data_IF_589199388619
#
_entry.id   IF_589199388619
#
_cell.length_a   1.000
_cell.length_b   1.000
_cell.length_c   1.000
_cell.angle_alpha   90.00
_cell.angle_beta   90.00
_cell.angle_gamma   90.00
#
_symmetry.space_group_name_H-M   'P 1'
#
loop_
_entity.id
_entity.type
_entity.pdbx_description
1 polymer ?
#
# COMPACT_ATOMS: atom_id res chain seq x y z
N UNK A 1 17.22 16.27 -33.53
CA UNK A 1 17.45 16.35 -32.35
C UNK A 1 17.07 17.36 -31.72
N UNK A 2 15.80 16.93 -30.76
CA UNK A 2 15.65 17.79 -29.64
C UNK A 2 14.68 17.02 -28.44
N UNK A 3 15.23 16.28 -27.32
CA UNK A 3 14.97 14.45 -27.10
C UNK A 3 14.77 15.20 -25.62
N UNK A 4 13.96 16.69 -24.73
CA UNK A 4 14.09 16.81 -23.53
C UNK A 4 12.74 15.81 -23.62
N UNK A 5 12.60 14.61 -23.25
CA UNK A 5 11.27 14.51 -22.56
C UNK A 5 10.23 15.54 -21.95
N UNK A 6 9.16 15.21 -22.53
CA UNK A 6 7.95 16.46 -21.74
C UNK A 6 8.01 16.13 -20.44
N UNK A 7 8.05 17.43 -19.94
CA UNK A 7 7.96 17.79 -18.83
C UNK A 7 7.20 16.44 -17.45
N UNK A 8 6.24 16.27 -17.79
CA UNK A 8 5.17 15.02 -17.44
C UNK A 8 5.91 14.10 -17.46
N UNK A 9 6.64 13.45 -18.56
CA UNK A 9 7.12 11.98 -18.29
C UNK A 9 8.27 11.81 -17.83
N UNK A 10 9.23 13.07 -17.23
CA UNK A 10 10.30 13.17 -16.18
C UNK A 10 9.34 12.80 -15.21
N UNK A 11 8.43 13.67 -14.80
CA UNK A 11 7.88 13.98 -13.44
C UNK A 11 6.78 12.36 -13.31
N UNK A 12 6.66 11.48 -14.30
CA UNK A 12 5.97 10.57 -14.27
C UNK A 12 7.24 9.17 -13.51
N UNK A 13 8.04 9.41 -14.31
CA UNK A 13 9.53 8.42 -13.99
C UNK A 13 9.81 8.85 -12.81
N UNK A 14 10.35 9.98 -12.55
CA UNK A 14 10.83 10.24 -10.51
C UNK A 14 9.44 10.15 -9.87
N UNK A 15 8.27 10.13 -10.37
CA UNK A 15 7.32 9.26 -9.29
C UNK A 15 7.31 7.44 -8.96
N UNK A 16 7.45 7.49 -10.23
CA UNK A 16 7.57 5.77 -10.30
C UNK A 16 9.11 5.19 -9.04
N UNK A 17 9.88 6.01 -9.71
CA UNK A 17 11.16 5.79 -9.33
C UNK A 17 11.26 6.08 -7.48
N UNK A 18 10.21 6.66 -7.09
CA UNK A 18 10.17 7.45 -5.57
C UNK A 18 8.76 6.16 -5.49
N UNK A 19 8.34 5.03 -5.54
CA UNK A 19 7.35 3.92 -5.26
C UNK A 19 5.48 4.15 -5.73
N UNK A 20 5.91 5.56 -6.37
CA UNK A 20 4.13 5.86 -6.18
C UNK A 20 3.45 4.67 -7.04
N UNK A 21 2.48 4.51 -6.88
CA UNK A 21 1.62 3.24 -7.27
C UNK A 21 0.50 4.09 -8.67
N UNK A 22 0.51 4.20 -9.56
CA UNK A 22 -0.41 5.33 -10.51
C UNK A 22 -1.74 3.88 -10.31
N UNK A 23 -3.03 4.28 -10.33
CA UNK A 23 -4.27 3.71 -10.84
C UNK A 23 -5.31 4.79 -11.30
N UNK A 24 -5.96 4.10 -11.69
CA UNK A 24 -7.74 4.83 -12.06
C UNK A 24 -7.92 6.11 -10.90
N UNK A 25 -8.10 5.65 -9.85
CA UNK A 25 -8.50 6.86 -8.52
C UNK A 25 -7.42 7.89 -8.94
N UNK A 26 -5.98 7.60 -9.48
CA UNK A 26 -5.65 9.24 -10.48
C UNK A 26 -6.11 10.29 -10.87
N UNK A 27 -7.31 9.73 -11.64
CA UNK A 27 -8.56 10.42 -12.34
C UNK A 27 -8.87 11.16 -11.75
N UNK A 28 -8.98 10.98 -10.26
CA UNK A 28 -9.97 11.81 -9.61
C UNK A 28 -9.16 12.84 -8.29
N UNK A 29 -7.93 12.47 -9.13
CA UNK A 29 -6.80 13.81 -8.33
C UNK A 29 -6.21 14.71 -9.07
N UNK A 30 -6.36 16.06 -8.51
CA UNK A 30 -6.37 17.34 -9.46
C UNK A 30 -4.57 16.84 -9.87
N UNK A 31 -4.17 17.29 -11.43
CA UNK A 31 -2.54 17.18 -11.41
C UNK A 31 -2.59 15.83 -11.65
N UNK A 32 -2.68 14.99 -11.32
CA UNK A 32 -2.63 13.50 -11.21
C UNK A 32 -3.18 13.14 -12.73
N UNK A 33 -4.47 12.96 -12.66
CA UNK A 33 -5.38 12.76 -13.91
C UNK A 33 -4.60 12.62 -15.35
N UNK A 34 -3.69 13.55 -15.61
CA UNK A 34 -2.82 13.64 -16.90
C UNK A 34 -2.06 13.13 -17.19
N UNK A 35 -1.33 12.61 -15.78
CA UNK A 35 -0.13 12.23 -15.38
C UNK A 35 -0.33 10.57 -15.87
N UNK A 36 -1.58 9.96 -15.06
CA UNK A 36 -2.18 8.86 -15.15
C UNK A 36 -2.51 8.01 -16.57
N UNK A 37 -3.55 9.50 -17.29
CA UNK A 37 -3.50 8.75 -18.73
C UNK A 37 -2.19 8.98 -19.81
N UNK A 38 -1.32 9.29 -19.22
CA UNK A 38 0.20 9.69 -19.88
C UNK A 38 0.54 8.31 -19.70
N UNK A 39 0.99 7.74 -18.41
CA UNK A 39 1.54 6.53 -18.22
C UNK A 39 0.15 5.34 -18.12
N UNK A 40 -0.52 5.28 -18.41
CA UNK A 40 -1.64 4.08 -19.30
C UNK A 40 -1.45 4.31 -20.65
N UNK A 41 -1.97 5.39 -21.70
CA UNK A 41 -1.67 5.35 -22.79
C UNK A 41 -0.35 5.05 -23.51
N UNK A 42 0.70 5.13 -22.61
CA UNK A 42 2.01 5.29 -23.57
C UNK A 42 3.14 3.68 -22.62
N UNK A 43 2.05 3.18 -21.91
CA UNK A 43 2.61 2.35 -20.63
C UNK A 43 4.08 1.18 -21.34
N UNK A 44 3.30 0.56 -22.53
CA UNK A 44 4.63 -0.02 -22.99
C UNK A 44 5.93 0.52 -23.38
N UNK A 45 5.78 1.97 -23.60
CA UNK A 45 6.90 2.96 -24.38
C UNK A 45 7.81 3.04 -22.36
N UNK A 46 7.09 3.23 -21.52
CA UNK A 46 7.65 3.17 -19.99
C UNK A 46 8.12 2.02 -19.53
N UNK A 47 7.22 1.01 -19.90
CA UNK A 47 8.23 -0.37 -19.43
C UNK A 47 9.42 -0.96 -20.22
N UNK A 48 9.38 -0.50 -21.70
CA UNK A 48 10.71 -0.87 -22.31
C UNK A 48 11.72 0.30 -21.97
N UNK A 49 11.01 1.50 -21.66
CA UNK A 49 12.34 2.72 -21.46
C UNK A 49 12.83 2.03 -20.03
N UNK A 50 12.02 2.17 -19.06
CA UNK A 50 12.43 1.56 -17.44
C UNK A 50 13.30 0.16 -17.12
N UNK A 51 12.78 -0.71 -17.90
CA UNK A 51 13.65 -1.76 -18.33
C UNK A 51 15.15 -1.70 -18.59
N UNK A 52 15.73 -0.88 -19.45
CA UNK A 52 16.95 -0.46 -20.24
C UNK A 52 17.76 -0.06 -18.89
N UNK A 53 16.84 0.30 -17.56
CA UNK A 53 17.67 1.07 -16.39
C UNK A 53 17.62 -0.36 -15.48
N UNK A 54 17.21 -1.80 -15.83
CA UNK A 54 17.26 -2.57 -14.97
C UNK A 54 15.72 -2.85 -13.65
N UNK A 55 14.75 -1.86 -14.36
CA UNK A 55 13.63 -1.64 -13.35
C UNK A 55 12.72 -2.10 -14.58
N UNK A 56 11.36 -3.17 -13.51
CA UNK A 56 9.99 -3.80 -14.61
C UNK A 56 9.13 -3.12 -14.22
N UNK A 57 8.57 -2.50 -15.19
CA UNK A 57 7.19 -1.71 -14.78
C UNK A 57 6.27 -2.65 -15.26
N UNK A 58 5.55 -3.47 -14.20
CA UNK A 58 4.70 -3.95 -14.17
C UNK A 58 2.95 -3.20 -13.99
N UNK A 59 1.84 -4.09 -13.89
CA UNK A 59 0.96 -4.00 -14.21
C UNK A 59 -0.40 -4.80 -13.67
N UNK A 60 -0.84 -4.95 -12.40
CA UNK A 60 -1.90 -5.58 -11.55
C UNK A 60 -3.17 -5.17 -11.80
N UNK A 61 -4.15 -5.41 -12.85
CA UNK A 61 -5.46 -5.39 -12.94
C UNK A 61 -5.17 -3.59 -13.50
N UNK A 62 -6.15 -2.70 -12.79
CA UNK A 62 -5.99 -1.42 -12.73
C UNK A 62 -4.80 -0.23 -11.79
N UNK A 63 -3.67 -1.56 -11.39
CA UNK A 63 -2.39 -0.62 -10.77
C UNK A 63 -1.14 -0.80 -11.45
N UNK A 64 -0.41 0.40 -11.97
CA UNK A 64 0.66 0.92 -12.49
C UNK A 64 1.96 1.05 -11.47
N UNK A 65 3.09 0.12 -11.64
CA UNK A 65 3.72 -0.27 -10.50
C UNK A 65 4.98 -0.16 -10.69
N UNK A 66 6.41 0.17 -10.55
CA UNK A 66 7.98 -0.05 -10.48
C UNK A 66 8.22 -1.03 -9.87
N UNK A 67 8.68 -2.11 -10.20
CA UNK A 67 9.28 -3.38 -9.68
C UNK A 67 10.76 -3.43 -9.29
N UNK A 68 11.35 -3.62 -8.90
CA UNK A 68 13.03 -3.86 -8.33
C UNK A 68 13.27 -5.71 -8.45
N UNK A 69 13.67 -6.49 -9.15
CA UNK A 69 14.05 -7.51 -9.22
C UNK A 69 14.54 -7.76 -7.88
N UNK A 70 14.75 -9.26 -6.82
CA UNK A 70 15.18 -9.73 -6.39
C UNK A 70 15.41 -8.94 -5.07
N UNK A 71 14.33 -7.57 -4.20
CA UNK A 71 14.26 -7.44 -3.53
C UNK A 71 13.46 -8.04 -2.15
N UNK A 72 14.24 -8.14 -1.27
CA UNK A 72 13.81 -8.36 0.34
C UNK A 72 13.29 -7.14 0.50
N UNK A 73 11.78 -7.41 1.43
CA UNK A 73 10.92 -6.07 1.44
C UNK A 73 11.54 -5.35 2.79
N UNK A 74 11.87 -4.09 2.48
CA UNK A 74 12.39 -2.55 3.10
C UNK A 74 12.05 -3.38 4.23
N UNK A 75 12.39 -2.14 5.54
CA UNK A 75 11.68 -1.89 6.65
C UNK A 75 10.08 -1.34 6.59
N UNK A 76 10.15 -0.23 5.99
CA UNK A 76 9.17 0.33 5.75
C UNK A 76 7.70 -0.05 4.43
N UNK A 77 8.37 -1.29 3.99
CA UNK A 77 7.17 -2.40 3.01
C UNK A 77 6.38 -3.20 4.13
N UNK A 78 7.53 -3.75 5.55
CA UNK A 78 6.96 -4.60 6.01
C UNK A 78 5.70 -3.80 6.79
N UNK A 79 6.23 -2.46 7.65
CA UNK A 79 5.44 -1.82 8.25
C UNK A 79 4.07 -1.35 7.37
N UNK A 80 4.27 -0.96 6.21
CA UNK A 80 3.53 -0.46 5.57
C UNK A 80 2.29 -1.89 5.35
N UNK A 81 2.47 -3.09 5.14
CA UNK A 81 1.85 -4.23 4.86
C UNK A 81 1.39 -4.57 6.34
N UNK A 82 1.87 -4.53 7.35
CA UNK A 82 1.05 -4.50 8.70
C UNK A 82 0.18 -3.66 8.87
N UNK A 83 0.71 -2.53 8.59
CA UNK A 83 -0.22 -0.70 8.99
C UNK A 83 -1.45 -1.45 8.26
N UNK A 84 -1.91 -1.81 6.44
CA UNK A 84 -2.63 -1.64 5.76
C UNK A 84 -3.90 -3.05 6.24
N UNK A 85 -2.85 -4.03 6.45
CA UNK A 85 -3.75 -5.67 7.09
C UNK A 85 -4.74 -5.15 8.51
N UNK A 86 -3.85 -4.47 9.34
CA UNK A 86 -4.35 -4.14 10.90
C UNK A 86 -6.13 -3.21 10.08
N UNK A 87 -5.33 -1.85 9.78
CA UNK A 87 -6.58 -1.28 9.30
C UNK A 87 -7.73 -1.97 8.44
N UNK A 88 -7.41 -2.76 7.80
CA UNK A 88 -8.50 -3.70 7.42
C UNK A 88 -9.38 -4.30 8.07
N UNK A 89 -8.46 -4.94 9.02
CA UNK A 89 -8.87 -6.49 10.39
C UNK A 89 -9.67 -5.24 10.93
N UNK A 90 -9.05 -4.22 11.31
CA UNK A 90 -9.79 -3.89 12.57
C UNK A 90 -11.26 -3.00 11.85
N UNK A 91 -11.39 -2.26 10.60
CA UNK A 91 -12.42 -1.53 10.15
C UNK A 91 -13.65 -3.09 9.75
N UNK A 92 -13.42 -4.71 9.66
CA UNK A 92 -14.37 -5.39 9.20
C UNK A 92 -15.38 -5.83 10.97
N UNK A 93 -14.00 -6.29 11.68
CA UNK A 93 -14.27 -6.37 13.21
C UNK A 93 -15.01 -5.08 14.08
N UNK A 94 -15.14 -3.68 13.57
CA UNK A 94 -16.37 -2.74 13.65
C UNK A 94 -17.66 -3.33 12.89
N UNK A 95 -17.75 -4.18 12.29
CA UNK A 95 -19.13 -4.56 11.80
C UNK A 95 -19.08 -3.60 10.18
N UNK A 96 -17.77 -2.93 9.70
CA UNK A 96 -17.98 -2.22 8.94
C UNK A 96 -17.73 -2.92 7.38
N UNK A 97 -17.97 -2.53 6.25
CA UNK A 97 -17.95 -3.30 4.76
C UNK A 97 -16.33 -3.05 4.24
N UNK A 98 -15.97 -3.78 3.67
CA UNK A 98 -14.26 -4.00 2.98
C UNK A 98 -14.29 -2.47 2.03
N UNK A 99 -15.97 -2.24 1.58
CA UNK A 99 -15.82 -1.48 -0.13
C UNK A 99 -15.66 -0.15 0.83
N UNK A 100 -15.45 0.21 2.04
CA UNK A 100 -15.87 1.17 2.75
C UNK A 100 -14.16 1.99 2.67
N UNK A 101 -13.34 1.08 3.45
CA UNK A 101 -12.06 1.29 3.18
C UNK A 101 -11.66 2.67 1.85
N UNK A 102 -12.45 2.32 0.52
CA UNK A 102 -11.62 2.41 -0.95
C UNK A 102 -12.81 3.99 -1.07
N UNK A 103 -13.79 4.05 -0.29
CA UNK A 103 -14.89 4.76 -0.73
C UNK A 103 -15.51 6.03 0.70
N UNK A 104 -15.01 6.04 1.98
CA UNK A 104 -15.00 6.52 3.00
C UNK A 104 -13.81 6.99 3.62
N UNK A 105 -13.58 8.55 3.85
CA UNK A 105 -12.83 9.01 4.44
C UNK A 105 -12.49 8.63 6.39
N UNK A 106 -12.11 8.11 6.48
CA UNK A 106 -11.70 7.10 7.97
C UNK A 106 -11.00 8.10 8.82
N UNK A 107 -11.49 9.05 9.88
CA UNK A 107 -11.17 10.02 10.76
C UNK A 107 -10.10 9.27 11.23
N UNK A 108 -8.70 9.87 12.06
CA UNK A 108 -7.90 9.40 12.65
C UNK A 108 -8.73 8.80 13.83
N UNK A 109 -9.49 9.70 14.45
CA UNK A 109 -10.12 9.29 15.91
C UNK A 109 -10.60 7.72 15.77
N UNK A 110 -11.38 7.01 14.87
CA UNK A 110 -11.53 5.97 14.54
C UNK A 110 -10.33 4.63 14.32
N UNK A 111 -9.10 5.06 14.43
CA UNK A 111 -7.93 4.29 14.71
C UNK A 111 -7.60 4.39 15.63
N UNK A 112 -8.45 4.36 16.90
CA UNK A 112 -8.26 4.07 18.27
C UNK A 112 -7.69 2.43 18.22
N UNK A 113 -8.51 1.69 18.04
CA UNK A 113 -7.72 0.49 18.28
C UNK A 113 -6.39 -0.17 17.34
N UNK A 114 -6.05 0.80 16.28
CA UNK A 114 -4.11 0.89 16.34
C UNK A 114 -3.27 0.80 17.86
N UNK A 115 -4.02 1.62 19.10
CA UNK A 115 -3.65 2.17 19.89
C UNK A 115 -3.90 1.47 21.10
N UNK A 116 -4.83 0.39 21.10
CA UNK A 116 -4.97 -0.73 22.11
C UNK A 116 -4.74 -1.94 21.82
N UNK A 117 -4.15 -3.08 22.53
CA UNK A 117 -4.32 -4.32 22.50
C UNK A 117 -3.68 -4.76 21.91
N UNK A 118 -4.08 -5.53 20.70
CA UNK A 118 -3.19 -6.90 19.53
C UNK A 118 -2.86 -5.57 18.44
N UNK A 119 -3.53 -4.60 18.15
CA UNK A 119 -2.37 -3.86 16.94
C UNK A 119 -1.76 -3.21 17.33
N UNK A 120 -1.10 -2.92 18.90
CA UNK A 120 -0.12 -2.37 19.24
C UNK A 120 0.92 -3.16 18.91
N UNK A 121 0.78 -4.58 19.71
CA UNK A 121 1.88 -5.76 19.47
C UNK A 121 2.14 -5.72 18.35
N UNK A 122 1.46 -5.49 16.93
CA UNK A 122 1.86 -5.98 15.62
C UNK A 122 2.87 -5.03 14.97
N UNK A 123 2.06 -3.65 15.17
CA UNK A 123 3.08 -2.42 14.90
C UNK A 123 4.39 -2.84 15.62
N UNK A 124 4.69 -2.94 16.81
CA UNK A 124 5.83 -3.10 17.80
C UNK A 124 6.97 -3.86 16.94
N UNK A 125 6.75 -5.31 16.49
CA UNK A 125 6.82 -6.14 15.75
C UNK A 125 7.93 -5.92 14.79
N UNK A 126 7.22 -4.39 14.10
CA UNK A 126 7.77 -3.83 13.03
C UNK A 126 8.27 -2.39 13.22
N UNK A 127 8.65 -2.53 14.51
CA UNK A 127 9.42 -1.21 15.03
C UNK A 127 8.67 -0.35 14.67
N UNK A 128 7.64 0.14 14.81
CA UNK A 128 6.50 1.29 14.79
C UNK A 128 6.17 1.42 16.61
N UNK A 129 6.60 2.45 16.91
CA UNK A 129 6.27 2.52 18.15
C UNK A 129 5.03 2.98 18.62
N UNK A 130 4.68 2.02 19.29
CA UNK A 130 3.27 1.90 19.57
C UNK A 130 2.39 2.97 20.44
N UNK A 131 3.57 3.45 21.39
CA UNK A 131 3.20 4.90 22.26
C UNK A 131 3.25 6.21 21.77
N UNK A 132 3.49 6.17 20.97
CA UNK A 132 3.85 6.91 19.29
C UNK A 132 2.86 7.26 18.67
N UNK A 133 1.95 8.06 18.15
CA UNK A 133 0.86 8.12 17.26
C UNK A 133 1.70 8.66 16.26
N UNK A 134 2.59 9.47 16.13
CA UNK A 134 3.42 10.04 15.40
C UNK A 134 4.02 9.59 14.38
N UNK A 135 4.50 8.48 14.77
CA UNK A 135 5.05 7.26 14.11
C UNK A 135 4.17 6.42 12.99
N UNK A 136 3.00 6.54 13.56
CA UNK A 136 2.09 6.23 12.56
C UNK A 136 1.75 6.59 11.63
N UNK A 137 1.04 7.90 11.93
CA UNK A 137 0.86 9.14 10.86
C UNK A 137 1.38 9.59 9.99
N UNK A 138 3.28 9.72 10.55
CA UNK A 138 4.21 9.54 9.79
C UNK A 138 4.24 7.99 8.26
N UNK A 139 3.85 7.28 8.98
CA UNK A 139 3.91 6.03 8.03
C UNK A 139 2.70 6.33 7.37
N UNK A 140 1.54 6.70 7.13
CA UNK A 140 0.71 6.92 6.55
C UNK A 140 0.54 8.13 5.20
N UNK A 141 1.62 9.14 6.07
CA UNK A 141 1.85 10.37 4.92
C UNK A 141 2.96 9.62 3.83
N UNK A 142 3.93 8.77 4.30
CA UNK A 142 4.61 7.43 3.15
C UNK A 142 4.01 6.98 2.53
N UNK A 143 2.88 6.55 2.85
CA UNK A 143 1.87 5.72 1.81
C UNK A 143 1.39 6.26 0.90
N UNK A 144 0.86 7.77 1.30
CA UNK A 144 0.11 8.51 0.31
C UNK A 144 1.23 9.14 -0.44
N UNK A 145 2.43 9.56 -0.74
CA UNK A 145 3.61 9.56 -1.31
C UNK A 145 3.40 8.63 -2.14
N UNK A 146 3.12 6.90 -1.67
CA UNK A 146 3.49 6.08 -2.54
C UNK A 146 1.92 5.94 -3.62
N UNK A 147 1.00 6.39 -3.72
CA UNK A 147 -0.05 6.19 -4.06
C UNK A 147 -0.84 5.18 -3.09
N UNK A 148 -1.11 4.54 -2.36
CA UNK A 148 -1.49 3.78 -1.27
C UNK A 148 -2.82 4.17 -0.75
N UNK A 149 -2.68 5.45 -0.22
CA UNK A 149 -3.90 5.77 0.08
C UNK A 149 -4.38 7.61 0.06
N UNK A 150 -4.63 8.37 0.67
CA UNK A 150 -5.18 9.65 0.56
C UNK A 150 -5.04 10.42 2.10
N UNK A 151 -4.44 11.43 2.28
CA UNK A 151 -3.88 11.93 3.48
C UNK A 151 -4.62 12.83 3.67
N UNK A 152 -5.64 13.20 4.27
CA UNK A 152 -5.92 14.83 4.58
C UNK A 152 -5.05 15.44 5.89
N UNK A 153 -4.67 16.52 5.90
CA UNK A 153 -3.77 17.07 7.27
C UNK A 153 -5.09 17.62 8.04
N UNK A 154 -5.79 18.59 7.21
CA UNK A 154 -6.86 19.66 7.89
C UNK A 154 -7.82 18.90 8.56
N UNK A 155 -8.55 17.88 7.74
CA UNK A 155 -9.11 16.93 8.38
C UNK A 155 -8.37 15.85 9.68
N UNK A 156 -7.20 15.31 9.13
CA UNK A 156 -6.52 14.50 10.09
C UNK A 156 -7.07 12.89 9.65
N UNK A 157 -7.79 12.64 8.04
CA UNK A 157 -7.90 11.59 7.14
C UNK A 157 -7.27 10.82 6.52
N UNK A 158 -8.36 9.80 6.28
CA UNK A 158 -7.32 8.75 5.44
C UNK A 158 -8.76 8.10 4.70
N UNK A 159 -8.22 7.93 3.55
CA UNK A 159 -9.19 7.41 2.32
C UNK A 159 -8.14 6.02 1.56
N UNK A 160 -8.11 4.84 1.52
CA UNK A 160 -6.97 3.73 0.94
C UNK A 160 -7.63 3.80 -0.41
N UNK A 161 -6.29 3.91 -1.38
CA UNK A 161 -6.51 3.53 -2.90
C UNK A 161 -6.49 2.78 -3.61
N UNK A 162 -6.88 1.57 -4.89
CA UNK A 162 -6.65 0.45 -5.15
C UNK A 162 -5.29 0.09 -5.29
N UNK A 163 -4.16 1.06 -5.05
CA UNK A 163 -2.89 0.44 -4.79
C UNK A 163 -3.20 -0.40 -3.49
N UNK A 164 -3.40 -0.12 -2.63
CA UNK A 164 -3.50 -0.77 -0.85
C UNK A 164 -4.50 -2.18 -0.94
N UNK A 165 -5.17 -1.80 -1.72
CA UNK A 165 -6.06 -3.33 -2.19
C UNK A 165 -5.57 -4.44 -2.46
N UNK A 166 -4.40 -4.32 -3.85
CA UNK A 166 -3.79 -4.92 -4.55
C UNK A 166 -2.48 -5.79 -3.07
N UNK A 167 -1.46 -4.57 -2.21
CA UNK A 167 -0.79 -5.05 -1.05
C UNK A 167 -2.14 -6.15 0.08
N UNK A 168 -3.08 -5.48 0.38
CA UNK A 168 -3.70 -6.34 1.07
C UNK A 168 -4.50 -7.43 0.67
N UNK A 169 -4.66 -8.04 -0.67
CA UNK A 169 -5.03 -9.11 -1.11
C UNK A 169 -3.88 -9.66 -1.25
N UNK A 170 -2.37 -9.22 -1.60
CA UNK A 170 -1.23 -9.91 -2.16
C UNK A 170 -1.01 -10.83 -0.26
N UNK A 171 -1.06 -10.12 0.90
CA UNK A 171 -0.75 -10.03 2.13
C UNK A 171 -1.76 -11.71 2.42
N UNK A 172 -3.25 -11.34 2.25
CA UNK A 172 -4.23 -12.17 2.27
C UNK A 172 -3.93 -13.84 1.92
N UNK A 173 -3.28 -13.21 0.64
CA UNK A 173 -2.78 -14.87 0.31
C UNK A 173 -1.69 -15.44 1.03
N UNK A 174 -0.74 -14.90 0.63
CA UNK A 174 0.46 -15.42 1.52
C UNK A 174 0.18 -15.85 2.93
N UNK A 175 -0.85 -15.14 3.99
CA UNK A 175 -1.41 -15.97 5.18
C UNK A 175 -1.93 -16.93 4.54
N UNK A 176 -2.96 -17.22 4.09
CA UNK A 176 -3.79 -18.50 3.39
C UNK A 176 -2.63 -19.60 3.34
N UNK A 177 -1.67 -19.21 2.56
CA UNK A 177 -0.74 -20.40 2.18
C UNK A 177 0.19 -20.87 3.47
N UNK A 178 0.55 -19.99 4.53
CA UNK A 178 1.36 -20.22 5.71
C UNK A 178 0.44 -20.98 6.42
N UNK A 179 -1.05 -20.53 6.84
CA UNK A 179 -1.89 -21.50 7.58
C UNK A 179 -2.38 -22.99 6.21
N UNK A 180 -2.28 -23.29 5.64
CA UNK A 180 -1.93 -24.16 4.33
C UNK A 180 -0.92 -25.11 4.89
N UNK A 181 0.14 -24.63 5.28
CA UNK A 181 1.90 -25.37 5.02
C UNK A 181 1.79 -25.34 7.38
N UNK A 182 0.69 -24.98 7.67
CA UNK A 182 0.92 -24.90 9.23
C UNK A 182 0.80 -26.66 9.31
N UNK A 183 1.39 -27.25 10.02
CA UNK A 183 1.15 -29.08 10.35
C UNK A 183 0.01 -28.45 11.24
N UNK A 184 -1.24 -29.48 11.05
CA UNK A 184 -1.94 -29.74 11.98
C UNK A 184 -1.72 -29.71 12.96
N UNK A 185 -1.55 -29.41 14.39
CA UNK A 185 -1.21 -29.77 15.79
C UNK A 185 -2.01 -31.19 16.04
N UNK A 186 -1.06 -31.90 16.37
CA UNK A 186 -1.11 -33.30 16.34
C UNK A 186 -2.64 -32.94 17.94
N UNK A 187 -3.80 -33.89 18.10
CA UNK A 187 -4.21 -33.59 19.19
C UNK A 187 -3.29 -34.30 20.22
N UNK A 188 -3.49 -33.73 21.37
CA UNK A 188 -3.29 -34.31 22.67
C UNK A 188 -3.32 -35.59 23.11
N UNK A 189 -2.31 -36.55 23.00
CA UNK A 189 -3.03 -37.98 23.64
C UNK A 189 -3.20 -37.58 24.87
N UNK A 190 -4.48 -37.84 25.24
CA UNK A 190 -4.63 -37.87 26.81
C UNK A 190 -4.15 -39.13 27.72
N UNK A 191 -3.00 -39.09 28.87
CA UNK A 191 -2.84 -39.16 29.59
C UNK A 191 -3.97 -41.14 30.31
N UNK A 192 -3.44 -41.79 29.93
CA UNK A 192 -4.23 -42.81 30.67
C UNK A 192 -2.55 -43.32 31.67
#
# INVERSE_FOLDING_TARGET
MDVNPPEETQKIIQLLLRGYQFSDSDLLKQGYDRLYAIVDSRFEWFREHLALSGFTLSREKQVIFLEKENKTLSQEEKQSVVALFLLTDLWLEKGKSYADLFQLSIPWSELDWFRDGYGKEYLSQVGIDSDNDGALEQLFKRLANKGLLEYNDDARCLTLRRPAERLINMARRLHQQIQAEAPAQAPEVAHE
#
